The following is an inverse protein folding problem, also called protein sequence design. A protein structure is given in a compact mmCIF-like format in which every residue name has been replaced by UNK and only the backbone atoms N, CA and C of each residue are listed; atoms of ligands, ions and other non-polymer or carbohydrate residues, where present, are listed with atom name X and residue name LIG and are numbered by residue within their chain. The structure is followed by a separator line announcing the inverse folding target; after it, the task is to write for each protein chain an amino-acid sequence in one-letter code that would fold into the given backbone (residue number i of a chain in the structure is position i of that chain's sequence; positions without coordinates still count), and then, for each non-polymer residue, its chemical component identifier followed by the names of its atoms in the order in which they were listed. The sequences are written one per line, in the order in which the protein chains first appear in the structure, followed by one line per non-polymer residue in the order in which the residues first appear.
data_IF_671244971381
#
_entry.id   IF_671244971381
#
_cell.length_a   1.000
_cell.length_b   1.000
_cell.length_c   1.000
_cell.angle_alpha   90.00
_cell.angle_beta   90.00
_cell.angle_gamma   90.00
#
_symmetry.space_group_name_H-M   'P 1'
#
loop_
_entity.id
_entity.type
_entity.pdbx_description
1 polymer ?
#
# COMPACT_ATOMS: atom_id res chain seq x y z
N UNK A 1 -17.85 -1.08 -14.68
CA UNK A 1 -16.57 -0.64 -14.26
C UNK A 1 -16.99 0.81 -12.93
N UNK A 2 -16.03 0.73 -12.26
CA UNK A 2 -15.83 1.69 -11.37
C UNK A 2 -14.39 2.73 -11.64
N UNK A 3 -14.56 4.01 -11.84
CA UNK A 3 -13.36 4.61 -12.01
C UNK A 3 -13.21 5.54 -10.52
N UNK A 4 -12.25 6.02 -10.12
CA UNK A 4 -11.64 6.76 -8.43
C UNK A 4 -10.96 7.96 -8.85
N UNK A 5 -11.14 8.95 -9.00
CA UNK A 5 -10.18 10.37 -9.25
C UNK A 5 -9.63 10.72 -7.65
N UNK A 6 -8.40 11.25 -7.69
CA UNK A 6 -8.16 12.30 -6.71
C UNK A 6 -7.33 13.14 -7.12
N UNK A 7 -7.69 14.18 -6.84
CA UNK A 7 -7.08 15.23 -7.37
C UNK A 7 -5.80 16.11 -6.25
N UNK A 8 -5.55 15.85 -4.74
CA UNK A 8 -5.01 16.17 -4.22
C UNK A 8 -5.67 16.71 -3.35
N UNK A 9 -6.66 17.30 -3.03
CA UNK A 9 -7.51 17.36 -2.03
C UNK A 9 -9.22 17.17 -1.83
N UNK A 10 -9.76 16.70 -3.36
CA UNK A 10 -10.98 16.02 -3.12
C UNK A 10 -11.02 14.58 -4.22
N UNK A 11 -11.82 13.35 -3.45
CA UNK A 11 -11.99 12.24 -4.18
C UNK A 11 -13.37 12.47 -5.27
N UNK A 12 -13.42 11.83 -5.95
CA UNK A 12 -14.40 11.45 -6.45
C UNK A 12 -14.66 9.74 -7.18
N UNK A 13 -15.66 8.84 -6.84
CA UNK A 13 -15.85 8.00 -7.61
C UNK A 13 -17.51 7.44 -8.76
N UNK A 14 -16.72 7.44 -9.62
CA UNK A 14 -17.45 7.12 -10.47
C UNK A 14 -18.28 5.66 -10.69
N UNK A 15 -19.07 4.97 -10.09
CA UNK A 15 -20.11 3.36 -10.31
C UNK A 15 -20.62 3.62 -11.07
N UNK A 16 -20.82 2.70 -11.96
CA UNK A 16 -22.08 2.55 -13.13
C UNK A 16 -22.99 3.62 -13.48
N UNK A 17 -21.91 4.83 -13.81
CA UNK A 17 -22.58 6.21 -14.50
C UNK A 17 -22.81 6.97 -13.54
N UNK A 18 -22.99 6.77 -11.97
CA UNK A 18 -23.33 7.66 -10.81
C UNK A 18 -22.23 7.82 -10.61
N UNK A 19 -21.64 9.45 -10.18
CA UNK A 19 -20.52 10.37 -9.84
C UNK A 19 -20.77 10.19 -7.98
N UNK A 20 -20.15 10.05 -6.99
CA UNK A 20 -20.04 10.53 -5.90
C UNK A 20 -18.71 10.73 -5.30
N UNK A 21 -18.88 12.21 -4.57
CA UNK A 21 -17.77 12.28 -3.50
C UNK A 21 -17.25 11.55 -2.77
N UNK A 22 -16.12 11.21 -2.38
CA UNK A 22 -15.47 10.27 -1.19
C UNK A 22 -15.72 10.93 0.19
N UNK A 23 -15.88 10.83 1.09
CA UNK A 23 -16.09 11.26 2.17
C UNK A 23 -14.65 11.90 2.80
N UNK A 24 -14.94 12.83 3.48
CA UNK A 24 -13.46 13.66 4.27
C UNK A 24 -12.60 12.70 4.35
N UNK A 25 -12.76 11.79 5.53
CA UNK A 25 -12.04 10.41 6.10
C UNK A 25 -11.27 9.50 5.10
N UNK A 26 -11.90 9.33 4.16
CA UNK A 26 -11.16 8.81 2.95
C UNK A 26 -10.63 9.45 2.14
N UNK A 27 -10.43 10.62 1.85
CA UNK A 27 -10.00 11.76 1.35
C UNK A 27 -8.87 11.75 2.42
N UNK A 28 -8.52 12.14 3.29
CA UNK A 28 -7.36 11.88 3.97
C UNK A 28 -6.60 10.97 4.29
N UNK A 29 -7.11 9.71 4.11
CA UNK A 29 -6.11 8.61 3.59
C UNK A 29 -5.60 8.52 2.32
N UNK A 30 -6.70 8.97 1.38
CA UNK A 30 -5.82 9.02 -0.03
C UNK A 30 -4.76 10.18 0.00
N UNK A 31 -4.59 11.28 0.86
CA UNK A 31 -3.19 12.33 1.16
C UNK A 31 -2.46 11.60 1.35
N UNK A 32 -2.80 10.17 2.78
CA UNK A 32 -1.24 9.62 3.13
C UNK A 32 -0.83 8.54 2.12
N UNK A 33 -1.58 8.49 1.32
CA UNK A 33 -1.35 7.82 0.13
C UNK A 33 -0.62 7.88 -1.15
N UNK A 34 -0.62 9.39 -1.02
CA UNK A 34 -0.17 10.00 -2.42
C UNK A 34 1.47 10.24 -2.06
N UNK A 35 2.00 10.14 -1.17
CA UNK A 35 3.44 9.78 -1.15
C UNK A 35 4.13 8.34 -2.02
N UNK A 36 5.53 8.83 -2.77
CA UNK A 36 5.14 7.04 -3.57
C UNK A 36 6.29 6.08 -2.49
N UNK A 37 6.39 6.36 -1.74
CA UNK A 37 6.75 5.99 -0.53
C UNK A 37 6.33 6.24 1.09
N UNK A 38 5.25 4.99 1.49
CA UNK A 38 4.30 5.60 2.84
C UNK A 38 5.63 5.76 3.99
N UNK A 39 6.91 4.96 3.77
CA UNK A 39 7.91 5.38 4.92
C UNK A 39 8.60 6.67 4.66
N UNK A 40 8.45 7.50 3.77
CA UNK A 40 8.78 8.76 4.23
C UNK A 40 7.95 9.65 5.12
N UNK A 41 6.77 9.54 5.02
CA UNK A 41 5.85 9.50 6.17
C UNK A 41 6.48 8.99 7.39
N UNK A 42 6.54 8.24 7.76
CA UNK A 42 6.58 7.33 8.77
C UNK A 42 8.08 8.09 9.65
N UNK A 43 9.21 9.07 8.37
CA UNK A 43 10.57 9.15 9.29
C UNK A 43 10.03 9.93 10.42
N UNK A 44 8.90 11.21 10.18
CA UNK A 44 8.72 12.50 11.17
C UNK A 44 7.72 11.45 12.15
N UNK A 45 7.07 10.52 12.19
CA UNK A 45 5.75 10.23 13.10
C UNK A 45 5.98 9.10 14.14
N UNK A 46 5.81 9.31 15.28
CA UNK A 46 6.36 9.06 16.90
C UNK A 46 5.26 7.64 16.82
N UNK A 47 3.96 7.83 15.99
CA UNK A 47 4.03 6.03 16.45
C UNK A 47 4.56 4.87 16.10
N UNK A 48 5.61 5.35 14.65
CA UNK A 48 6.28 4.59 14.26
C UNK A 48 7.27 3.98 14.99
N UNK A 49 7.36 2.44 15.39
CA UNK A 49 8.45 2.08 16.26
C UNK A 49 8.74 0.87 16.00
N UNK A 50 9.42 0.16 16.25
CA UNK A 50 10.49 -0.80 16.29
C UNK A 50 10.02 -1.72 17.07
N UNK A 51 9.17 -2.91 16.59
CA UNK A 51 8.51 -4.02 17.22
C UNK A 51 9.23 -5.07 17.85
N UNK A 52 9.57 -6.15 17.00
CA UNK A 52 10.75 -7.07 16.96
C UNK A 52 11.86 -7.56 15.73
N UNK A 53 12.03 -8.72 15.92
CA UNK A 53 13.22 -9.10 14.91
C UNK A 53 12.27 -10.59 14.96
N UNK A 54 12.55 -11.05 13.78
CA UNK A 54 11.76 -12.48 13.12
C UNK A 54 12.99 -12.71 12.26
N UNK A 55 13.31 -14.55 12.41
CA UNK A 55 13.36 -15.11 11.23
C UNK A 55 12.43 -16.09 10.61
N UNK A 56 12.34 -15.72 9.36
CA UNK A 56 11.27 -16.12 8.74
C UNK A 56 12.82 -16.71 7.07
N UNK A 57 12.37 -18.24 6.78
CA UNK A 57 12.71 -18.51 5.60
C UNK A 57 14.40 -18.56 5.89
N UNK A 58 15.37 -18.43 6.28
CA UNK A 58 16.53 -18.21 7.07
C UNK A 58 16.88 -16.75 6.96
N UNK A 59 15.88 -15.74 6.81
CA UNK A 59 16.55 -13.95 6.84
C UNK A 59 15.46 -13.26 7.94
N UNK A 60 16.52 -12.64 8.63
CA UNK A 60 16.39 -11.93 9.80
C UNK A 60 15.43 -10.47 8.99
N UNK A 61 14.47 -10.55 9.71
CA UNK A 61 13.61 -9.13 9.54
C UNK A 61 13.04 -8.57 10.42
N UNK A 62 13.14 -7.01 10.50
CA UNK A 62 12.90 -5.86 11.05
C UNK A 62 11.68 -6.02 11.17
N UNK A 63 11.23 -5.89 12.71
CA UNK A 63 9.43 -5.23 12.27
C UNK A 63 9.08 -4.01 12.84
N UNK A 64 8.64 -3.33 12.27
CA UNK A 64 7.78 -1.81 12.60
C UNK A 64 6.56 -2.27 12.67
N UNK A 65 6.11 -1.30 13.78
CA UNK A 65 4.72 -0.92 14.52
C UNK A 65 4.45 0.17 13.84
N UNK A 66 3.55 0.61 12.67
CA UNK A 66 3.31 1.92 12.13
C UNK A 66 2.11 2.35 12.45
N UNK A 67 0.88 1.45 12.96
CA UNK A 67 0.11 1.62 13.67
C UNK A 67 -0.57 1.09 15.00
N UNK A 68 -2.13 0.78 15.40
CA UNK A 68 -2.57 -0.26 15.94
C UNK A 68 -2.33 -1.41 15.57
N UNK A 69 -2.80 -1.55 14.19
CA UNK A 69 -3.14 -2.26 13.62
C UNK A 69 -2.51 -2.91 12.16
N UNK A 70 -1.13 -2.11 11.94
CA UNK A 70 -0.09 -2.59 10.91
C UNK A 70 0.93 -2.01 11.26
N UNK A 71 1.68 -3.93 10.98
CA UNK A 71 2.91 -4.25 11.20
C UNK A 71 3.77 -4.45 9.58
N UNK A 72 5.51 -3.86 9.47
CA UNK A 72 5.64 -3.93 8.28
C UNK A 72 7.12 -4.29 8.59
N UNK A 73 7.59 -5.86 8.00
CA UNK A 73 8.78 -6.30 8.18
C UNK A 73 9.57 -5.81 6.80
N UNK A 74 10.99 -5.77 7.02
CA UNK A 74 12.19 -5.44 5.98
C UNK A 74 13.39 -6.78 6.25
N UNK A 75 13.71 -6.99 5.43
CA UNK A 75 14.87 -7.98 5.18
C UNK A 75 16.04 -7.40 6.25
N UNK A 76 16.57 -7.36 7.04
CA UNK A 76 17.99 -6.90 7.87
C UNK A 76 19.04 -6.46 7.00
N UNK A 77 19.02 -7.17 6.12
CA UNK A 77 20.42 -7.03 5.28
C UNK A 77 20.37 -6.11 4.02
N UNK A 78 19.36 -6.21 3.34
CA UNK A 78 18.62 -5.47 2.18
C UNK A 78 18.29 -4.23 2.16
N UNK A 79 17.80 -3.86 3.60
CA UNK A 79 16.24 -3.07 3.89
C UNK A 79 15.03 -2.92 3.01
N UNK A 80 14.76 -4.26 1.97
CA UNK A 80 13.47 -3.91 1.62
C UNK A 80 12.22 -4.77 2.67
N UNK A 81 11.46 -4.12 2.35
CA UNK A 81 10.13 -4.04 2.82
C UNK A 81 9.60 -5.80 2.06
N UNK A 82 9.51 -6.58 2.99
CA UNK A 82 9.18 -7.94 2.91
C UNK A 82 7.31 -8.38 2.86
N UNK A 83 7.16 -7.73 4.08
CA UNK A 83 5.65 -8.12 4.08
C UNK A 83 4.99 -6.78 4.72
N UNK A 84 3.61 -6.98 5.21
CA UNK A 84 2.61 -6.02 5.62
C UNK A 84 1.69 -6.94 6.05
N UNK A 85 1.59 -6.42 7.47
CA UNK A 85 0.42 -7.38 8.00
C UNK A 85 -0.39 -6.17 9.04
N UNK A 86 -2.23 -6.29 7.93
CA UNK A 86 -2.94 -5.42 8.78
C UNK A 86 -3.71 -6.57 9.57
N UNK A 87 -4.37 -6.05 10.52
CA UNK A 87 -4.94 -6.47 11.57
C UNK A 87 -6.56 -6.16 11.23
N UNK A 88 -7.31 -6.96 9.82
CA UNK A 88 -8.62 -6.63 9.87
C UNK A 88 -9.69 -7.03 11.07
N UNK A 89 -10.38 -6.14 11.10
CA UNK A 89 -11.54 -6.44 11.97
C UNK A 89 -13.26 -6.68 11.14
N UNK A 90 -13.44 -8.24 11.91
CA UNK A 90 -14.83 -8.66 10.45
C UNK A 90 -16.09 -8.61 11.23
N UNK A 91 -17.15 -8.86 10.47
CA UNK A 91 -18.39 -8.01 10.43
C UNK A 91 -18.59 -8.75 11.98
N UNK A 92 -18.41 -9.88 12.34
CA UNK A 92 -18.41 -10.24 13.99
C UNK A 92 -17.67 -9.92 14.97
N UNK A 93 -17.05 -9.34 14.95
CA UNK A 93 -16.12 -8.64 15.74
C UNK A 93 -14.87 -9.37 16.13
N UNK A 94 -14.47 -10.21 15.02
CA UNK A 94 -12.86 -10.93 15.35
C UNK A 94 -12.34 -10.21 14.44
N UNK A 95 -11.26 -10.53 14.74
CA UNK A 95 -9.65 -9.97 14.32
C UNK A 95 -8.97 -10.60 13.31
N UNK A 96 -8.49 -10.64 12.36
CA UNK A 96 -7.82 -11.54 11.48
C UNK A 96 -6.52 -10.69 10.38
N UNK A 97 -5.62 -11.30 11.23
CA UNK A 97 -4.70 -11.06 10.30
C UNK A 97 -4.25 -11.42 8.46
N UNK A 98 -4.27 -10.04 7.94
CA UNK A 98 -4.27 -9.80 6.59
C UNK A 98 -2.80 -9.93 6.20
N UNK A 99 -1.82 -10.70 5.65
CA UNK A 99 -0.15 -10.69 4.98
C UNK A 99 -0.74 -9.73 3.82
N UNK A 100 0.12 -8.73 3.03
CA UNK A 100 0.81 -8.72 1.58
C UNK A 100 1.98 -8.83 1.70
N UNK A 101 2.73 -9.61 0.71
CA UNK A 101 4.32 -10.23 0.51
C UNK A 101 4.26 -9.24 -0.61
N UNK A 102 5.98 -8.96 -0.50
CA UNK A 102 6.27 -7.90 -1.78
C UNK A 102 7.77 -9.02 -2.18
N UNK A 103 7.48 -9.02 -3.59
CA UNK A 103 8.71 -9.93 -3.81
C UNK A 103 9.37 -9.40 -5.25
N UNK A 104 10.48 -10.37 -6.05
CA UNK A 104 10.71 -9.58 -6.95
C UNK A 104 11.28 -8.29 -7.34
N UNK A 105 11.78 -7.67 -6.47
CA UNK A 105 12.25 -6.29 -6.43
C UNK A 105 13.45 -6.32 -7.89
N UNK A 106 12.77 -4.80 -8.68
CA UNK A 106 13.43 -4.59 -10.04
C UNK A 106 14.10 -3.14 -9.42
N UNK A 107 15.35 -2.69 -10.10
CA UNK A 107 15.76 -1.51 -10.66
C UNK A 107 15.04 -0.80 -11.55
N UNK A 108 14.35 0.63 -11.30
CA UNK A 108 13.73 1.52 -12.01
C UNK A 108 14.18 2.62 -12.01
N UNK A 109 15.09 3.14 -12.61
CA UNK A 109 15.75 4.51 -12.19
C UNK A 109 16.58 5.12 -11.34
N UNK A 110 16.92 3.91 -10.97
CA UNK A 110 18.02 3.53 -9.68
C UNK A 110 17.24 3.29 -8.50
N UNK A 111 15.56 2.97 -8.28
CA UNK A 111 14.79 2.81 -7.79
C UNK A 111 14.03 1.65 -7.60
N UNK A 112 14.23 0.86 -6.49
CA UNK A 112 13.87 -0.70 -6.10
C UNK A 112 12.54 -0.79 -6.07
N UNK A 113 11.68 -1.32 -6.72
CA UNK A 113 10.35 -1.46 -6.89
C UNK A 113 10.20 -3.24 -7.02
N UNK A 114 9.15 -3.43 -6.29
CA UNK A 114 8.62 -5.14 -6.04
C UNK A 114 7.76 -5.29 -7.17
N UNK A 115 8.05 -6.56 -7.90
CA UNK A 115 7.30 -6.82 -9.41
C UNK A 115 6.18 -7.73 -8.94
N UNK A 116 6.54 -8.62 -7.76
CA UNK A 116 5.25 -9.93 -7.23
C UNK A 116 4.51 -9.11 -5.85
N UNK A 117 3.37 -9.20 -5.94
CA UNK A 117 2.69 -8.89 -4.45
C UNK A 117 2.00 -9.58 -4.56
N UNK A 118 1.70 -10.45 -3.53
CA UNK A 118 0.74 -11.54 -2.55
C UNK A 118 0.12 -10.99 -1.51
N UNK A 119 -1.20 -11.84 -2.17
CA UNK A 119 -1.98 -10.96 -1.04
C UNK A 119 -3.11 -12.79 -0.88
N UNK A 120 -2.86 -13.20 0.16
CA UNK A 120 -3.85 -14.01 0.56
C UNK A 120 -5.04 -13.95 1.23
N UNK A 121 -6.16 -14.36 0.18
CA UNK A 121 -7.38 -13.76 0.69
C UNK A 121 -8.45 -14.80 0.91
N UNK A 122 -8.49 -15.31 2.44
CA UNK A 122 -9.40 -16.51 2.40
C UNK A 122 -8.80 -17.77 1.97
N UNK A 123 -9.32 -18.61 1.39
CA UNK A 123 -8.94 -19.48 1.05
C UNK A 123 -7.94 -19.81 -0.37
N UNK A 124 -8.18 -18.59 -0.82
CA UNK A 124 -7.01 -18.12 -2.39
C UNK A 124 -5.65 -17.20 -1.55
N UNK A 125 -5.29 -17.51 -2.80
CA UNK A 125 -3.53 -16.61 -3.00
C UNK A 125 -3.75 -15.86 -4.07
N UNK A 126 -3.82 -14.66 -4.02
CA UNK A 126 -3.70 -13.31 -5.02
C UNK A 126 -2.28 -13.42 -5.54
N UNK A 127 -2.18 -12.95 -6.50
CA UNK A 127 -0.53 -13.06 -6.77
C UNK A 127 -0.30 -11.91 -7.91
N UNK A 128 -0.39 -10.41 -8.03
CA UNK A 128 -0.37 -9.63 -8.66
C UNK A 128 1.16 -9.27 -9.35
N UNK A 129 1.30 -9.71 -10.79
CA UNK A 129 2.45 -8.96 -10.98
C UNK A 129 2.93 -7.59 -11.72
N UNK A 130 3.45 -7.23 -11.40
CA UNK A 130 3.75 -5.90 -12.35
C UNK A 130 4.71 -5.54 -13.74
N UNK A 131 3.66 -5.52 -14.37
CA UNK A 131 4.52 -5.72 -16.02
C UNK A 131 5.36 -4.50 -16.41
N UNK A 132 4.86 -3.13 -15.90
CA UNK A 132 5.69 -1.93 -15.91
C UNK A 132 5.50 -1.47 -15.11
N UNK A 133 6.68 -0.08 -14.91
CA UNK A 133 6.47 1.13 -14.12
C UNK A 133 6.83 2.45 -14.74
N UNK A 134 6.58 3.40 -15.04
CA UNK A 134 6.79 4.33 -15.32
C UNK A 134 7.23 5.19 -14.48
N UNK A 135 8.61 6.06 -13.80
CA UNK A 135 8.64 6.73 -13.52
C UNK A 135 8.27 8.57 -14.06
N UNK A 136 7.88 8.96 -13.20
CA UNK A 136 7.66 10.64 -13.71
C UNK A 136 7.14 10.76 -15.15
N UNK A 137 6.14 9.57 -15.22
CA UNK A 137 4.80 9.82 -16.75
C UNK A 137 4.44 10.87 -17.03
N UNK A 138 4.41 11.57 -18.20
CA UNK A 138 3.74 13.07 -18.60
C UNK A 138 2.29 12.68 -18.10
N UNK A 139 1.85 13.41 -17.47
CA UNK A 139 0.09 13.68 -17.35
C UNK A 139 -0.21 14.49 -17.53
N UNK A 140 -1.10 14.80 -18.38
CA UNK A 140 -2.81 15.62 -18.38
C UNK A 140 -3.47 16.21 -17.35
N UNK A 141 -4.01 17.56 -17.19
CA UNK A 141 -5.45 17.60 -16.45
C UNK A 141 -5.93 16.95 -16.52
N UNK A 142 -6.67 16.28 -17.87
CA UNK A 142 -7.58 14.93 -18.32
C UNK A 142 -7.27 13.92 -18.17
N UNK A 143 -6.05 13.33 -17.56
CA UNK A 143 -6.47 12.08 -17.10
C UNK A 143 -6.73 12.11 -15.54
N UNK A 144 -7.17 13.22 -14.66
CA UNK A 144 -7.90 13.24 -13.95
C UNK A 144 -9.45 14.03 -13.72
N UNK A 145 -9.84 14.02 -14.82
CA UNK A 145 -11.50 14.03 -14.60
C UNK A 145 -11.85 12.88 -14.61
N UNK A 146 -12.97 13.07 -14.39
CA UNK A 146 -13.79 12.08 -14.38
C UNK A 146 -14.88 11.71 -15.59
N UNK A 147 -14.79 13.11 -16.28
CA UNK A 147 -15.87 13.77 -17.22
C UNK A 147 -15.51 12.73 -18.81
N UNK A 148 -14.62 11.38 -18.68
CA UNK A 148 -14.95 10.43 -20.05
C UNK A 148 -15.51 9.20 -19.71
#
# INVERSE_FOLDING_TARGET
MMKMVFDGEKGSVVQQGMESTLPEEQVQKMVNQTLPFEEIGWLTDENVQFSSTEEEDGKILNVLKVDNDTYVAYDSETGLKVKETQIAEMPDGSKIPQTTFYEDYKAINGVLFPHVIKMPIGPQNLAFRVINITVNPQVSESDFNIEN
#
